data_IF_729175189214
#
_entry.id   IF_729175189214
#
_cell.length_a   1.000
_cell.length_b   1.000
_cell.length_c   1.000
_cell.angle_alpha   90.00
_cell.angle_beta   90.00
_cell.angle_gamma   90.00
#
_symmetry.space_group_name_H-M   'P 1'
#
loop_
_entity.id
_entity.type
_entity.pdbx_description
1 polymer ?
#
# COMPACT_ATOMS: atom_id res chain seq x y z
N UNK A 1 -20.51 13.63 -7.81
CA UNK A 1 -18.86 12.97 -7.49
C UNK A 1 -17.91 13.95 -7.53
N UNK A 2 -16.96 14.31 -6.04
CA UNK A 2 -15.90 14.52 -5.61
C UNK A 2 -14.69 14.97 -6.90
N UNK A 3 -15.14 15.91 -7.36
CA UNK A 3 -13.72 16.43 -8.30
C UNK A 3 -12.74 17.16 -7.07
N UNK A 4 -11.87 16.31 -6.96
CA UNK A 4 -10.91 16.55 -6.09
C UNK A 4 -9.95 17.43 -6.69
N UNK A 5 -9.06 18.81 -7.09
CA UNK A 5 -8.48 19.60 -7.76
C UNK A 5 -7.05 18.34 -7.60
N UNK A 6 -6.12 18.21 -8.55
CA UNK A 6 -4.98 17.36 -8.77
C UNK A 6 -4.11 18.14 -7.79
N UNK A 7 -3.34 17.77 -6.64
CA UNK A 7 -2.35 18.23 -5.72
C UNK A 7 -1.57 18.78 -6.26
N UNK A 8 -0.62 20.08 -6.25
CA UNK A 8 0.57 20.87 -6.68
C UNK A 8 1.71 19.63 -6.32
N UNK A 9 2.01 18.59 -6.73
CA UNK A 9 3.22 17.47 -5.97
C UNK A 9 2.67 15.94 -6.55
N UNK A 10 4.05 15.45 -6.19
CA UNK A 10 3.85 13.81 -6.32
C UNK A 10 2.59 13.40 -5.78
N UNK A 11 1.84 12.34 -6.30
CA UNK A 11 1.33 11.56 -6.32
C UNK A 11 1.43 10.78 -4.85
N UNK A 12 0.63 11.33 -3.17
CA UNK A 12 1.11 10.54 -2.26
C UNK A 12 0.49 8.86 -2.28
N UNK A 13 1.41 7.86 -2.08
CA UNK A 13 0.68 6.39 -2.16
C UNK A 13 1.17 5.62 -0.93
N UNK A 14 0.69 4.97 -0.75
CA UNK A 14 0.93 4.07 0.26
C UNK A 14 0.99 2.45 -0.64
N UNK A 15 1.82 1.71 -0.17
CA UNK A 15 2.03 0.53 -0.62
C UNK A 15 1.89 -0.64 0.45
N UNK A 16 1.21 -1.97 0.23
CA UNK A 16 0.38 -2.85 0.71
C UNK A 16 1.18 -4.61 0.55
N UNK A 17 1.43 -4.82 1.04
CA UNK A 17 2.03 -6.23 0.87
C UNK A 17 1.72 -7.52 2.20
N UNK A 18 1.73 -8.54 1.52
CA UNK A 18 1.29 -9.90 2.41
C UNK A 18 2.45 -10.88 2.52
N UNK A 19 2.70 -10.80 3.99
CA UNK A 19 4.02 -11.73 4.29
C UNK A 19 3.41 -13.30 4.69
N UNK A 20 3.46 -14.21 3.84
CA UNK A 20 2.74 -15.89 3.67
C UNK A 20 3.44 -16.94 3.90
N UNK A 21 3.26 -17.89 3.53
CA UNK A 21 4.39 -19.13 4.31
C UNK A 21 5.39 -19.59 2.79
N UNK A 22 4.81 -18.64 1.21
CA UNK A 22 5.39 -18.83 0.54
C UNK A 22 6.37 -17.92 -0.12
N UNK A 23 5.89 -16.78 0.69
CA UNK A 23 6.63 -15.51 0.59
C UNK A 23 7.07 -14.87 2.18
N UNK A 24 8.06 -15.17 2.66
CA UNK A 24 8.56 -14.76 4.33
C UNK A 24 8.96 -13.12 4.10
N UNK A 25 8.76 -12.74 5.29
CA UNK A 25 9.10 -11.21 5.23
C UNK A 25 10.43 -10.74 4.89
N UNK A 26 11.45 -11.56 4.58
CA UNK A 26 12.58 -10.79 4.15
C UNK A 26 11.84 -10.48 2.76
N UNK A 27 11.66 -12.10 1.66
CA UNK A 27 11.14 -11.75 0.44
C UNK A 27 10.23 -10.74 0.23
N UNK A 28 8.78 -10.51 1.40
CA UNK A 28 8.09 -9.33 0.83
C UNK A 28 8.61 -8.06 1.24
N UNK A 29 9.52 -7.77 2.37
CA UNK A 29 10.19 -6.65 2.22
C UNK A 29 10.99 -6.40 0.77
N UNK A 30 11.60 -7.07 0.53
CA UNK A 30 12.30 -7.25 -0.84
C UNK A 30 11.38 -6.67 -2.08
N UNK A 31 10.33 -6.60 -2.02
CA UNK A 31 9.01 -6.88 -3.05
C UNK A 31 8.77 -5.29 -2.74
N UNK A 32 8.74 -4.96 -1.68
CA UNK A 32 8.04 -3.86 -1.00
C UNK A 32 9.02 -2.51 -1.71
N UNK A 33 10.36 -3.03 -1.19
CA UNK A 33 11.53 -2.41 -1.51
C UNK A 33 11.62 -2.15 -2.79
N UNK A 34 11.14 -3.27 -3.82
CA UNK A 34 11.86 -2.62 -5.24
C UNK A 34 9.72 -1.91 -5.78
N UNK A 35 8.84 -2.42 -5.45
CA UNK A 35 7.77 -1.80 -5.47
C UNK A 35 7.79 -0.44 -5.28
N UNK A 36 8.65 0.20 -3.73
CA UNK A 36 8.61 1.58 -3.58
C UNK A 36 9.67 2.20 -4.82
N UNK A 37 10.69 1.63 -5.34
CA UNK A 37 11.70 2.12 -6.06
C UNK A 37 10.61 2.36 -7.16
N UNK A 38 10.43 1.71 -8.14
CA UNK A 38 9.04 1.08 -9.04
C UNK A 38 7.92 3.19 -8.81
N UNK A 39 7.18 3.40 -7.68
CA UNK A 39 6.55 4.20 -7.65
C UNK A 39 7.34 5.37 -7.45
N UNK A 40 8.52 5.85 -7.29
CA UNK A 40 8.85 6.78 -6.50
C UNK A 40 9.83 7.37 -8.08
N UNK A 41 10.00 6.30 -9.31
CA UNK A 41 10.64 6.65 -10.38
C UNK A 41 9.61 6.68 -11.26
N UNK A 42 8.17 6.39 -10.72
CA UNK A 42 7.24 6.68 -11.31
C UNK A 42 6.55 8.00 -11.37
N UNK A 43 7.06 9.29 -10.01
CA UNK A 43 6.75 10.13 -9.87
C UNK A 43 5.76 10.16 -8.48
N UNK A 44 5.20 8.93 -7.88
CA UNK A 44 4.71 9.07 -6.43
C UNK A 44 5.52 9.08 -5.17
N UNK A 45 5.16 9.65 -4.50
CA UNK A 45 5.56 9.76 -3.14
C UNK A 45 5.10 8.71 -2.06
N UNK A 46 5.94 7.48 -1.48
CA UNK A 46 5.89 6.38 -0.89
C UNK A 46 5.53 7.49 0.24
N UNK A 47 4.13 7.42 1.23
CA UNK A 47 3.93 7.90 2.14
C UNK A 47 3.85 6.89 3.59
N UNK A 48 3.67 6.01 3.21
CA UNK A 48 3.77 4.36 4.28
C UNK A 48 3.09 3.03 3.70
N UNK A 49 4.18 2.47 4.12
CA UNK A 49 4.10 0.64 4.03
C UNK A 49 3.10 0.20 4.87
N UNK A 50 2.39 -0.62 4.38
CA UNK A 50 1.68 -1.99 5.24
C UNK A 50 1.61 -2.94 5.52
N UNK A 51 2.15 -3.84 5.93
CA UNK A 51 1.86 -5.04 5.67
C UNK A 51 0.96 -6.55 6.57
N UNK A 52 0.50 -7.63 6.15
CA UNK A 52 0.16 -8.15 7.23
C UNK A 52 0.89 -9.99 6.64
N UNK A 53 1.02 -10.74 8.42
CA UNK A 53 1.21 -12.10 8.40
C UNK A 53 0.10 -12.68 7.97
N UNK A 54 -0.12 -13.91 7.28
CA UNK A 54 -1.09 -14.55 6.67
C UNK A 54 -0.77 -16.04 6.36
N UNK A 55 -1.50 -16.68 6.35
CA UNK A 55 -1.50 -18.06 5.41
C UNK A 55 -1.51 -18.33 4.28
N UNK A 56 -2.54 -17.75 3.78
CA UNK A 56 -2.96 -16.90 2.38
C UNK A 56 -3.42 -15.59 2.33
N UNK A 57 -3.05 -14.88 1.23
CA UNK A 57 -3.69 -13.58 0.79
C UNK A 57 -5.32 -13.96 0.70
N UNK A 58 -5.60 -12.89 1.54
CA UNK A 58 -7.59 -13.18 1.47
C UNK A 58 -8.03 -13.22 0.33
N UNK A 59 -8.85 -13.81 -0.47
CA UNK A 59 -8.99 -13.78 -2.09
C UNK A 59 -9.89 -12.92 -2.22
N UNK A 60 -10.55 -11.82 -1.57
CA UNK A 60 -11.46 -10.88 -1.68
C UNK A 60 -10.96 -9.46 -1.31
N UNK A 61 -9.71 -9.16 -0.25
CA UNK A 61 -9.56 -7.83 0.14
C UNK A 61 -7.81 -7.92 0.33
N UNK A 62 -7.83 -9.64 -0.39
CA UNK A 62 -5.86 -9.33 -0.10
C UNK A 62 -5.17 -9.19 1.07
N UNK A 63 -5.45 -8.73 1.94
CA UNK A 63 -4.75 -8.49 3.50
C UNK A 63 -6.66 -9.03 4.25
N UNK A 64 -6.69 -9.37 5.77
CA UNK A 64 -7.39 -9.25 6.08
C UNK A 64 -8.61 -8.22 6.57
N UNK A 65 -10.16 -8.31 6.87
CA UNK A 65 -10.67 -6.67 6.81
C UNK A 65 -10.14 -5.60 7.78
N UNK A 66 -9.72 -5.86 8.88
CA UNK A 66 -9.46 -5.08 9.80
C UNK A 66 -7.86 -4.23 9.21
N UNK A 67 -6.83 -5.08 8.97
CA UNK A 67 -6.50 -4.50 8.21
C UNK A 67 -6.43 -3.04 7.30
N UNK A 68 -7.57 -3.64 6.15
CA UNK A 68 -8.15 -2.68 5.23
C UNK A 68 -8.42 -1.71 5.63
N UNK A 69 -9.67 -1.75 6.79
CA UNK A 69 -10.23 -0.67 7.52
C UNK A 69 -9.03 0.54 8.39
N UNK A 70 -7.94 -0.16 8.87
CA UNK A 70 -6.83 0.77 8.86
C UNK A 70 -5.98 1.30 7.60
N UNK A 71 -6.10 0.65 6.75
CA UNK A 71 -5.23 1.54 5.75
C UNK A 71 -6.50 2.48 5.12
N UNK A 72 -7.63 2.03 5.51
CA UNK A 72 -8.87 3.35 5.03
C UNK A 72 -8.60 4.16 5.69
N UNK A 73 -8.88 3.98 6.77
CA UNK A 73 -8.69 5.09 8.00
C UNK A 73 -7.55 5.98 7.59
N UNK A 74 -6.46 5.80 7.34
CA UNK A 74 -4.92 6.07 7.14
C UNK A 74 -5.21 7.19 5.92
N UNK A 75 -5.68 6.46 4.41
CA UNK A 75 -5.67 6.81 3.28
C UNK A 75 -7.05 8.00 3.55
N UNK A 76 -7.48 7.93 4.12
CA UNK A 76 -8.99 9.50 4.60
C UNK A 76 -8.42 10.41 5.57
N UNK A 77 -7.66 10.26 6.06
CA UNK A 77 -6.49 10.85 7.40
C UNK A 77 -5.23 11.62 6.70
N UNK A 78 -4.81 11.00 5.62
CA UNK A 78 -3.72 11.26 5.55
C UNK A 78 -4.21 11.81 3.67
N UNK A 79 -5.01 11.99 3.20
CA UNK A 79 -5.43 12.46 1.93
C UNK A 79 -4.60 11.54 1.05
N UNK A 80 -4.30 10.36 0.84
CA UNK A 80 -3.24 9.90 0.02
C UNK A 80 -4.06 9.44 -1.63
N UNK A 81 -3.28 9.52 -1.93
CA UNK A 81 -4.11 9.49 -3.83
C UNK A 81 -3.90 8.32 -4.49
N UNK A 82 -2.66 6.91 -4.00
CA UNK A 82 -2.76 6.53 -4.65
C UNK A 82 -2.26 4.73 -3.67
N UNK A 83 -2.59 3.63 -4.02
CA UNK A 83 -2.47 2.38 -2.87
C UNK A 83 -2.03 1.58 -4.21
N UNK A 84 -1.06 0.82 -3.70
CA UNK A 84 -0.26 -0.28 -4.75
C UNK A 84 -0.47 -1.25 -3.87
#
# INVERSE_FOLDING_TARGET
MIDRRPRQGPERCVLVGAVTRLQDETKANEYLDELRFLAETAGAETVAVFSQKLDKPDPKLFLGSGKMDEIKAYIDAEEVDLVI
#
